data_IF_916054258244
#
_entry.id   IF_916054258244
#
_cell.length_a   1.000
_cell.length_b   1.000
_cell.length_c   1.000
_cell.angle_alpha   90.00
_cell.angle_beta   90.00
_cell.angle_gamma   90.00
#
_symmetry.space_group_name_H-M   'P 1'
#
loop_
_entity.id
_entity.type
_entity.pdbx_description
1 polymer ?
#
# COMPACT_ATOMS: atom_id res chain seq x y z
N UNK A 1 14.02 -25.46 -18.56
CA UNK A 1 14.56 -25.97 -17.13
C UNK A 1 14.07 -26.45 -16.12
N UNK A 2 13.02 -26.05 -14.91
CA UNK A 2 11.99 -26.19 -14.14
C UNK A 2 11.79 -27.22 -14.92
N UNK A 3 11.13 -27.78 -15.79
CA UNK A 3 9.81 -28.98 -16.40
C UNK A 3 10.39 -30.63 -16.17
N UNK A 4 11.76 -30.31 -16.44
CA UNK A 4 12.47 -31.10 -16.57
C UNK A 4 12.77 -32.56 -15.46
N UNK A 5 12.76 -30.88 -14.05
CA UNK A 5 13.09 -31.38 -13.32
C UNK A 5 11.88 -31.60 -11.95
N UNK A 6 10.56 -31.67 -12.19
CA UNK A 6 9.21 -31.61 -11.88
C UNK A 6 9.20 -33.30 -12.27
N UNK A 7 9.29 -33.69 -13.95
CA UNK A 7 9.21 -34.86 -14.60
C UNK A 7 9.96 -35.89 -13.73
N UNK A 8 11.23 -35.59 -13.81
CA UNK A 8 11.80 -36.87 -12.52
C UNK A 8 11.58 -37.30 -11.53
N UNK A 9 10.91 -35.80 -10.54
CA UNK A 9 10.55 -35.97 -9.24
C UNK A 9 8.99 -36.77 -9.10
N UNK A 10 8.42 -35.92 -10.04
CA UNK A 10 7.20 -37.35 -10.14
C UNK A 10 7.17 -38.57 -10.56
N UNK A 11 7.88 -38.94 -11.43
CA UNK A 11 8.17 -40.38 -11.84
C UNK A 11 9.40 -40.80 -10.39
N UNK A 12 9.92 -40.57 -9.54
CA UNK A 12 11.02 -41.09 -8.45
C UNK A 12 9.55 -40.60 -7.06
N UNK A 13 8.53 -39.85 -6.92
CA UNK A 13 8.02 -39.65 -5.68
C UNK A 13 6.65 -39.71 -6.22
N UNK A 14 5.54 -39.91 -4.87
CA UNK A 14 4.38 -39.76 -5.22
C UNK A 14 4.24 -38.28 -4.99
N UNK A 15 4.64 -37.36 -5.25
CA UNK A 15 4.21 -36.15 -5.64
C UNK A 15 3.55 -35.33 -6.78
N UNK A 16 2.75 -34.78 -7.15
CA UNK A 16 2.00 -34.01 -8.38
C UNK A 16 1.63 -32.51 -8.13
N UNK A 17 1.77 -32.10 -9.26
CA UNK A 17 1.35 -30.68 -9.14
C UNK A 17 0.38 -30.22 -10.24
N UNK A 18 -0.46 -30.02 -10.12
CA UNK A 18 -1.23 -29.37 -10.94
C UNK A 18 -1.24 -27.78 -11.66
N UNK A 19 -0.65 -26.75 -11.34
CA UNK A 19 0.24 -25.44 -11.52
C UNK A 19 1.63 -25.15 -11.26
N UNK A 20 1.92 -24.22 -12.01
CA UNK A 20 3.03 -23.52 -11.37
C UNK A 20 2.42 -22.19 -11.06
N UNK A 21 1.20 -21.94 -10.40
CA UNK A 21 0.35 -20.45 -10.38
C UNK A 21 0.05 -21.29 -8.77
N UNK A 22 -0.94 -19.88 -8.35
CA UNK A 22 -2.00 -20.42 -7.22
C UNK A 22 -3.03 -21.29 -7.25
N UNK A 23 -4.00 -22.01 -6.28
CA UNK A 23 -4.74 -22.70 -6.16
C UNK A 23 -5.64 -22.40 -5.41
N UNK A 24 -7.11 -22.62 -5.32
CA UNK A 24 -7.81 -21.88 -4.67
C UNK A 24 -8.13 -22.57 -3.16
N UNK A 25 -7.70 -23.60 -2.83
CA UNK A 25 -7.47 -23.96 -1.34
C UNK A 25 -8.03 -23.13 -0.12
N UNK A 26 -8.63 -24.15 1.02
CA UNK A 26 -8.84 -23.08 2.43
C UNK A 26 -7.37 -23.79 2.37
N UNK A 27 -6.56 -22.17 3.48
CA UNK A 27 -5.18 -22.58 4.25
C UNK A 27 -5.79 -22.82 5.49
N UNK A 28 -4.31 -23.61 6.18
CA UNK A 28 -4.54 -23.71 7.55
C UNK A 28 -4.29 -22.41 8.60
N UNK A 29 -4.67 -22.07 9.50
CA UNK A 29 -5.12 -21.18 10.34
C UNK A 29 -4.77 -21.69 11.62
N UNK A 30 -3.16 -21.35 12.35
CA UNK A 30 -2.65 -21.37 13.65
C UNK A 30 -2.70 -20.39 14.01
N UNK A 31 -3.26 -20.21 15.48
CA UNK A 31 -3.30 -18.75 16.57
C UNK A 31 -3.25 -18.95 17.78
N UNK A 32 -2.39 -17.89 18.08
CA UNK A 32 -2.19 -18.57 19.65
C UNK A 32 -2.15 -16.65 20.39
N UNK A 33 -2.46 -16.42 21.62
CA UNK A 33 -3.30 -15.50 22.13
C UNK A 33 -2.89 -15.54 24.07
N UNK A 34 -2.28 -14.66 24.69
CA UNK A 34 -1.34 -14.77 25.70
C UNK A 34 -2.74 -14.68 26.60
N UNK A 35 -4.17 -14.46 26.39
CA UNK A 35 -4.98 -14.36 27.23
C UNK A 35 -5.86 -15.47 26.83
N UNK A 36 -5.76 -16.15 25.42
CA UNK A 36 -6.74 -16.76 24.84
C UNK A 36 -8.00 -16.23 24.50
N UNK A 37 -7.78 -15.05 23.73
CA UNK A 37 -8.63 -14.91 23.01
C UNK A 37 -8.29 -14.94 21.13
N UNK A 38 -8.41 -16.12 21.11
CA UNK A 38 -7.54 -16.65 19.54
C UNK A 38 -8.92 -17.12 18.85
N UNK A 39 -8.55 -16.80 17.44
CA UNK A 39 -9.13 -17.07 16.47
C UNK A 39 -10.00 -18.12 15.98
N UNK A 40 -10.76 -19.07 16.13
CA UNK A 40 -10.64 -20.24 15.47
C UNK A 40 -12.00 -21.05 14.54
N UNK A 41 -11.85 -21.80 13.97
CA UNK A 41 -13.23 -22.44 13.35
C UNK A 41 -12.58 -21.76 12.07
N UNK A 42 -13.65 -22.25 10.98
CA UNK A 42 -13.88 -22.07 9.35
C UNK A 42 -13.85 -20.17 9.57
N UNK A 43 -13.14 -19.44 8.98
CA UNK A 43 -12.66 -18.15 9.00
C UNK A 43 -12.61 -17.20 7.37
N UNK A 44 -12.97 -16.39 7.38
CA UNK A 44 -12.70 -15.44 6.32
C UNK A 44 -11.40 -14.84 6.41
N UNK A 45 -10.22 -14.66 5.32
CA UNK A 45 -9.31 -14.18 5.52
C UNK A 45 -9.71 -12.42 6.32
N UNK A 46 -10.42 -11.79 5.34
CA UNK A 46 -11.21 -10.53 6.19
C UNK A 46 -11.53 -10.98 7.37
N UNK A 47 -12.18 -11.76 7.88
CA UNK A 47 -12.14 -11.67 9.62
C UNK A 47 -10.78 -11.83 10.34
N UNK A 48 -9.69 -12.79 9.60
CA UNK A 48 -8.54 -12.82 10.29
C UNK A 48 -8.04 -11.25 10.38
N UNK A 49 -8.08 -10.52 9.51
CA UNK A 49 -7.40 -9.51 9.24
C UNK A 49 -8.11 -8.10 10.42
N UNK A 50 -9.91 -8.50 10.86
CA UNK A 50 -10.63 -7.78 11.48
C UNK A 50 -9.64 -7.93 13.04
N UNK A 51 -9.52 -9.31 13.35
CA UNK A 51 -9.35 -10.34 14.47
C UNK A 51 -7.81 -9.17 14.85
N UNK A 52 -6.85 -9.48 13.69
CA UNK A 52 -6.03 -8.88 14.18
C UNK A 52 -5.70 -7.14 14.41
N UNK A 53 -6.41 -6.43 14.13
CA UNK A 53 -6.81 -5.02 14.47
C UNK A 53 -7.21 -4.89 15.90
N UNK A 54 -8.41 -5.87 15.94
CA UNK A 54 -8.60 -5.53 17.52
C UNK A 54 -7.87 -6.37 18.40
N UNK A 55 -6.69 -7.18 18.22
CA UNK A 55 -5.64 -7.81 18.90
C UNK A 55 -4.71 -7.03 19.12
N UNK A 56 -4.49 -5.84 18.24
CA UNK A 56 -3.52 -5.14 18.34
C UNK A 56 -3.37 -3.32 18.79
N UNK A 57 -4.96 -3.36 19.34
CA UNK A 57 -5.24 -2.89 19.92
C UNK A 57 -5.30 -1.55 18.81
N UNK A 58 -5.71 -1.15 17.76
CA UNK A 58 -5.53 -0.41 17.15
C UNK A 58 -7.10 0.63 16.84
N UNK A 59 -6.58 1.86 17.22
CA UNK A 59 -8.34 2.91 17.70
C UNK A 59 -8.85 3.19 16.29
N UNK A 60 -8.06 3.02 15.07
CA UNK A 60 -8.43 3.04 14.04
C UNK A 60 -8.30 1.71 12.74
N UNK A 61 -9.13 1.54 12.09
CA UNK A 61 -8.86 0.83 11.11
C UNK A 61 -8.29 0.78 10.03
N UNK A 62 -7.64 -0.26 9.19
CA UNK A 62 -6.93 -0.08 8.27
C UNK A 62 -7.19 0.46 7.24
N UNK A 63 -8.48 0.19 6.56
CA UNK A 63 -9.57 1.01 5.71
C UNK A 63 -9.01 2.33 6.25
N UNK A 64 -9.96 2.91 7.33
CA UNK A 64 -9.89 4.24 7.81
C UNK A 64 -8.43 5.06 7.65
N UNK A 65 -7.33 3.97 8.06
CA UNK A 65 -5.73 4.60 7.68
C UNK A 65 -5.82 4.57 6.53
N UNK A 66 -5.70 3.77 5.17
CA UNK A 66 -5.48 3.62 4.33
C UNK A 66 -6.49 4.60 2.99
N UNK A 67 -7.65 5.13 3.80
CA UNK A 67 -8.62 6.06 3.16
C UNK A 67 -8.13 7.00 3.76
N UNK A 68 -7.04 7.30 4.75
CA UNK A 68 -6.04 8.82 4.94
C UNK A 68 -5.59 9.37 4.23
N UNK A 69 -4.60 8.25 4.39
CA UNK A 69 -3.02 8.32 3.83
C UNK A 69 -3.13 8.17 2.39
N UNK A 70 -3.82 7.68 1.96
CA UNK A 70 -3.75 7.51 0.66
C UNK A 70 -4.83 7.71 -0.33
N UNK A 71 -4.77 9.44 -0.73
CA UNK A 71 -5.91 10.05 -1.01
C UNK A 71 -5.60 10.28 -2.40
N UNK A 72 -6.23 10.67 -3.41
CA UNK A 72 -5.56 10.83 -4.78
C UNK A 72 -5.47 12.32 -4.83
N UNK A 73 -3.75 13.09 -5.30
CA UNK A 73 -3.46 14.50 -4.99
C UNK A 73 -4.71 15.46 -5.90
N UNK A 74 -5.57 14.78 -6.58
CA UNK A 74 -6.82 15.56 -7.34
C UNK A 74 -7.65 15.92 -6.44
N UNK A 75 -7.80 14.86 -5.36
CA UNK A 75 -8.80 15.46 -4.63
C UNK A 75 -8.00 16.00 -3.67
N UNK A 76 -7.14 16.01 -2.94
CA UNK A 76 -6.14 16.66 -1.99
C UNK A 76 -6.41 17.54 -2.20
N UNK A 77 -5.55 18.21 -3.47
CA UNK A 77 -6.17 19.69 -4.05
C UNK A 77 -6.84 19.94 -4.99
N UNK A 78 -7.69 19.67 -4.25
CA UNK A 78 -9.43 20.20 -5.06
C UNK A 78 -8.81 21.87 -5.58
N UNK A 79 -9.18 22.27 -6.58
CA UNK A 79 -9.36 23.92 -6.47
C UNK A 79 -7.79 24.70 -6.66
N UNK A 80 -6.97 23.58 -6.78
CA UNK A 80 -5.40 24.17 -6.77
C UNK A 80 -4.62 23.78 -8.02
N UNK A 81 -3.80 24.64 -8.16
CA UNK A 81 -2.67 24.17 -9.46
C UNK A 81 -1.86 23.36 -9.16
N UNK A 82 -1.63 22.44 -10.07
CA UNK A 82 -0.55 21.24 -9.69
C UNK A 82 0.14 20.67 -11.67
N UNK A 83 0.66 20.22 -11.44
CA UNK A 83 1.62 19.95 -12.39
C UNK A 83 2.91 18.60 -11.68
N UNK A 84 2.83 17.75 -12.63
CA UNK A 84 2.96 16.34 -12.74
C UNK A 84 4.46 16.15 -13.59
N UNK A 85 5.81 16.69 -13.56
CA UNK A 85 6.99 16.62 -13.64
C UNK A 85 8.08 15.02 -13.59
N UNK A 86 7.92 14.78 -15.12
CA UNK A 86 7.99 13.29 -15.24
C UNK A 86 9.82 12.92 -16.12
N UNK A 87 10.63 13.72 -15.53
CA UNK A 87 11.69 14.22 -16.41
C UNK A 87 12.65 13.19 -15.88
N UNK A 88 12.16 12.78 -14.75
CA UNK A 88 13.04 11.09 -14.14
C UNK A 88 11.48 10.95 -13.71
N UNK A 89 11.11 9.14 -15.20
CA UNK A 89 10.36 8.84 -14.91
C UNK A 89 10.34 7.72 -13.99
N UNK A 90 11.32 7.49 -13.42
CA UNK A 90 11.34 6.33 -12.13
C UNK A 90 10.65 6.77 -10.22
N UNK A 91 10.85 8.84 -10.69
CA UNK A 91 10.94 9.45 -9.58
C UNK A 91 10.02 10.72 -9.74
N UNK A 92 9.16 10.46 -10.60
CA UNK A 92 8.13 11.63 -10.88
C UNK A 92 8.07 12.98 -9.77
N UNK A 93 7.66 14.31 -10.00
CA UNK A 93 7.72 15.18 -8.58
C UNK A 93 6.62 15.88 -9.30
N UNK A 94 5.36 15.58 -8.12
CA UNK A 94 4.23 16.20 -8.26
C UNK A 94 4.86 18.15 -7.72
N UNK A 95 4.33 19.09 -8.12
CA UNK A 95 4.30 20.69 -7.89
C UNK A 95 3.20 20.82 -7.88
N UNK A 96 2.62 21.37 -6.64
CA UNK A 96 1.24 22.07 -6.16
C UNK A 96 1.34 23.49 -5.61
N UNK A 97 1.00 25.04 -6.28
CA UNK A 97 1.03 25.62 -6.20
C UNK A 97 -0.25 26.94 -5.75
N UNK A 98 -0.27 27.49 -4.15
CA UNK A 98 -1.09 27.70 -3.41
C UNK A 98 -0.38 29.91 -2.83
N UNK A 99 -1.55 30.93 -4.46
CA UNK A 99 -0.58 32.03 -4.21
C UNK A 99 1.27 32.13 -4.26
N UNK A 100 1.70 32.29 -2.35
CA UNK A 100 3.39 32.27 -3.27
C UNK A 100 4.06 30.97 -2.45
N UNK A 101 3.55 29.74 -1.95
CA UNK A 101 3.61 28.58 -1.48
C UNK A 101 3.63 27.66 -2.79
N UNK A 102 5.03 27.27 -2.77
CA UNK A 102 4.70 25.32 -3.68
C UNK A 102 5.12 24.65 -2.70
N UNK A 103 4.32 23.24 -2.89
CA UNK A 103 5.07 22.29 -2.49
C UNK A 103 5.01 20.91 -3.42
N UNK A 104 6.47 20.20 -3.40
CA UNK A 104 6.90 19.64 -4.02
C UNK A 104 7.14 18.19 -3.62
N UNK A 105 6.39 17.25 -3.94
CA UNK A 105 6.41 15.93 -3.65
C UNK A 105 6.72 15.05 -4.70
N UNK A 106 7.90 14.15 -4.14
CA UNK A 106 8.84 13.27 -5.26
C UNK A 106 7.63 11.99 -4.93
N UNK A 107 7.91 11.27 -5.33
CA UNK A 107 7.42 9.89 -5.59
C UNK A 107 8.17 8.91 -5.23
N UNK A 108 7.25 8.08 -4.24
CA UNK A 108 7.97 6.91 -3.47
C UNK A 108 8.91 7.95 -2.12
N UNK A 109 8.57 8.91 -1.79
CA UNK A 109 9.15 9.51 -0.97
C UNK A 109 8.39 10.02 0.71
N UNK A 110 8.38 9.29 1.87
CA UNK A 110 7.96 10.32 3.19
C UNK A 110 8.55 12.01 3.12
N UNK A 111 9.15 12.70 2.35
CA UNK A 111 9.18 13.79 2.45
C UNK A 111 8.79 14.72 1.72
N UNK A 112 8.28 15.69 1.79
CA UNK A 112 8.15 16.89 0.85
C UNK A 112 9.04 17.94 1.00
N UNK A 113 8.74 19.20 0.21
CA UNK A 113 8.82 20.30 0.57
C UNK A 113 8.06 21.80 0.00
N UNK A 114 8.50 22.25 0.88
CA UNK A 114 7.03 23.88 0.94
C UNK A 114 8.57 25.09 0.87
N UNK A 115 7.93 25.74 -0.50
CA UNK A 115 9.24 26.60 -0.65
C UNK A 115 10.36 26.26 -0.09
N UNK A 116 10.93 25.04 -1.05
CA UNK A 116 12.07 24.54 -0.90
C UNK A 116 12.91 23.88 0.76
N UNK A 117 11.78 24.27 1.72
CA UNK A 117 12.32 23.06 3.07
C UNK A 117 11.62 22.35 3.02
N UNK A 118 12.02 21.23 3.62
CA UNK A 118 12.30 19.96 3.24
C UNK A 118 10.91 19.32 4.88
N UNK A 119 9.95 18.64 5.09
CA UNK A 119 9.20 18.38 6.22
C UNK A 119 8.62 16.63 5.73
N UNK A 120 8.18 15.58 7.03
CA UNK A 120 7.98 14.74 6.90
C UNK A 120 5.78 14.95 6.12
N UNK A 121 5.67 14.47 5.63
CA UNK A 121 4.51 14.22 4.77
C UNK A 121 3.52 13.17 5.68
N UNK A 122 4.23 12.41 6.70
CA UNK A 122 3.09 11.63 8.08
C UNK A 122 3.16 10.31 7.40
N UNK A 123 3.37 10.13 6.00
CA UNK A 123 3.49 8.82 5.03
C UNK A 123 4.50 8.69 3.78
N UNK A 124 4.58 7.88 2.97
CA UNK A 124 4.76 7.29 1.75
C UNK A 124 3.93 8.06 0.66
N UNK A 125 4.46 8.81 -0.34
CA UNK A 125 4.00 9.54 -1.25
C UNK A 125 3.99 8.17 -2.59
N UNK A 126 2.74 7.83 -2.78
CA UNK A 126 2.81 6.72 -4.24
C UNK A 126 2.43 7.15 -5.25
N UNK A 127 3.20 7.00 -6.31
CA UNK A 127 2.63 7.00 -7.76
C UNK A 127 2.43 6.18 -8.62
N UNK A 128 1.11 6.35 -9.29
CA UNK A 128 0.43 5.11 -10.17
C UNK A 128 0.83 5.87 -11.84
N UNK A 129 1.65 5.37 -12.05
CA UNK A 129 2.08 5.70 -13.56
C UNK A 129 0.95 5.58 -14.94
N UNK A 130 0.14 4.13 -14.18
CA UNK A 130 -1.11 3.71 -15.51
C UNK A 130 -2.36 4.91 -15.25
N UNK A 131 -2.16 5.85 -14.70
CA UNK A 131 -3.13 7.01 -14.25
C UNK A 131 -2.84 8.50 -13.98
N UNK A 132 -1.40 8.18 -13.73
CA UNK A 132 -0.49 9.73 -13.54
C UNK A 132 -1.01 10.37 -12.28
N UNK A 133 -1.07 9.39 -11.91
CA UNK A 133 -1.62 9.80 -9.81
C UNK A 133 -1.00 9.41 -9.01
N UNK A 134 -0.55 10.41 -8.08
CA UNK A 134 -0.28 10.27 -6.67
C UNK A 134 -1.29 10.38 -5.50
N UNK A 135 -1.25 9.41 -4.70
CA UNK A 135 -1.53 8.63 -3.86
C UNK A 135 -1.18 9.53 -2.52
N UNK A 136 -1.54 10.24 -1.45
CA UNK A 136 -1.17 11.50 -0.78
C UNK A 136 -2.09 11.38 0.53
N UNK A 137 -1.29 11.45 1.80
CA UNK A 137 -2.23 12.18 2.75
C UNK A 137 -2.88 13.07 2.83
N UNK A 138 -4.23 13.24 3.35
CA UNK A 138 -5.52 13.97 3.20
C UNK A 138 -5.14 15.31 3.90
N UNK A 139 -4.01 14.97 5.00
CA UNK A 139 -3.98 16.27 5.57
C UNK A 139 -2.96 17.27 5.02
N UNK A 140 -2.34 16.84 3.79
CA UNK A 140 -1.02 17.72 3.66
C UNK A 140 -1.89 19.10 2.86
N UNK A 141 -3.19 18.86 2.31
CA UNK A 141 -3.73 20.09 2.00
C UNK A 141 -3.25 21.54 2.72
N UNK A 142 -3.24 21.11 4.07
CA UNK A 142 -3.31 22.01 5.53
C UNK A 142 -1.95 22.61 5.31
N UNK A 143 -1.06 22.32 5.20
CA UNK A 143 0.57 22.45 4.92
C UNK A 143 0.82 23.67 3.54
N UNK A 144 -0.30 24.14 2.78
CA UNK A 144 -1.00 25.27 1.68
C UNK A 144 -0.81 26.12 1.89
#
# INVERSE_FOLDING_TARGET
>A
MAHNIVNIMNSRTCFGFTTGGHTGEETLLASYHPQGDILRGNVRNVQVNKYLQKALGLDKSLQELSDEIFVKHTDVFAGQKYSVNRKDPEFPVLTVKKGRNTLEIKAFSSVGKLNGKPFDIGSVAVYMDKNDTFYLPKELVTKL
#
